data_IF_313529520293
#
_entry.id   IF_313529520293
#
_cell.length_a   1.000
_cell.length_b   1.000
_cell.length_c   1.000
_cell.angle_alpha   90.00
_cell.angle_beta   90.00
_cell.angle_gamma   90.00
#
_symmetry.space_group_name_H-M   'P 1'
#
loop_
_entity.id
_entity.type
_entity.pdbx_description
1 polymer ?
#
# COMPACT_ATOMS: atom_id res chain seq x y z
N UNK A 1 14.86 18.03 8.80
CA UNK A 1 14.82 16.70 9.38
C UNK A 1 16.69 16.52 8.86
N UNK A 2 16.92 16.35 7.62
CA UNK A 2 18.72 16.29 7.59
C UNK A 2 19.36 17.15 7.96
N UNK A 3 19.27 18.13 8.51
CA UNK A 3 20.19 19.53 8.67
C UNK A 3 20.87 19.25 10.53
N UNK A 4 20.23 18.50 11.35
CA UNK A 4 20.14 18.60 12.76
C UNK A 4 21.21 17.21 13.02
N UNK A 5 20.97 16.43 11.69
CA UNK A 5 21.68 15.16 12.01
C UNK A 5 23.14 15.56 11.64
N UNK A 6 23.80 16.30 10.58
CA UNK A 6 25.01 16.35 9.93
C UNK A 6 25.47 17.34 10.90
N UNK A 7 24.58 18.24 11.90
CA UNK A 7 25.31 18.94 13.40
C UNK A 7 25.68 18.21 14.31
N UNK A 8 24.88 17.13 14.41
CA UNK A 8 25.85 16.53 15.56
C UNK A 8 26.61 15.33 15.58
N UNK A 9 27.10 15.06 13.74
CA UNK A 9 27.93 14.17 13.61
C UNK A 9 29.26 15.09 13.61
N UNK A 10 28.83 16.37 12.79
CA UNK A 10 30.06 17.33 12.58
C UNK A 10 30.73 17.71 14.60
N UNK A 11 29.87 17.98 15.61
CA UNK A 11 30.13 18.18 16.56
C UNK A 11 30.96 16.82 17.53
N UNK A 12 30.55 15.60 16.95
CA UNK A 12 31.43 14.49 17.70
C UNK A 12 32.88 14.87 17.05
N UNK A 13 32.89 15.14 15.48
CA UNK A 13 33.87 14.72 15.37
C UNK A 13 34.63 16.06 15.22
N UNK A 14 34.40 17.33 15.79
CA UNK A 14 35.10 18.02 16.09
C UNK A 14 35.57 18.25 17.45
N UNK A 15 34.91 17.36 18.55
CA UNK A 15 35.30 16.84 19.84
C UNK A 15 36.74 15.88 19.89
N UNK A 16 36.45 14.99 19.07
CA UNK A 16 37.71 13.84 18.89
C UNK A 16 38.55 14.66 17.98
N UNK A 17 38.48 15.71 16.90
CA UNK A 17 39.98 16.02 16.53
C UNK A 17 40.64 17.09 17.87
N UNK A 18 39.68 17.76 18.11
CA UNK A 18 40.31 18.94 19.28
C UNK A 18 40.68 17.73 20.54
N UNK A 19 40.01 16.61 20.99
CA UNK A 19 40.97 16.00 22.20
C UNK A 19 42.14 15.40 21.61
N UNK A 20 42.48 15.59 20.47
CA UNK A 20 43.35 14.74 20.50
C UNK A 20 44.72 15.65 19.62
N UNK A 21 44.05 16.82 19.88
CA UNK A 21 45.30 17.64 19.60
C UNK A 21 45.63 18.78 20.76
N UNK A 22 45.04 18.83 21.64
CA UNK A 22 45.36 18.96 23.25
C UNK A 22 46.25 17.68 23.97
N UNK A 23 45.88 16.69 23.73
CA UNK A 23 46.51 15.78 24.33
C UNK A 23 48.36 15.49 24.18
N UNK A 24 48.85 15.93 25.22
CA UNK A 24 50.61 16.25 24.67
C UNK A 24 50.90 15.20 25.33
N UNK A 25 50.38 13.97 25.86
CA UNK A 25 50.92 13.08 26.02
C UNK A 25 50.34 11.55 25.60
N UNK A 26 50.11 10.64 25.21
CA UNK A 26 49.90 9.73 24.82
C UNK A 26 50.03 8.35 25.15
N UNK A 27 49.22 7.96 26.74
CA UNK A 27 49.28 6.50 27.09
C UNK A 27 48.86 6.19 26.51
N UNK A 28 49.31 4.52 26.88
CA UNK A 28 48.47 3.09 25.84
C UNK A 28 46.66 3.57 26.42
N UNK A 29 46.68 3.34 27.28
CA UNK A 29 45.02 3.39 27.94
C UNK A 29 44.61 4.51 27.37
N UNK A 30 44.94 5.67 26.75
CA UNK A 30 44.18 6.72 26.15
C UNK A 30 44.57 6.51 24.49
N UNK A 31 45.19 5.72 23.92
CA UNK A 31 44.89 4.88 22.94
C UNK A 31 44.45 4.00 22.61
N UNK A 32 43.51 3.47 23.53
CA UNK A 32 42.32 2.53 23.84
C UNK A 32 40.96 2.66 23.86
N UNK A 33 40.72 3.76 24.65
CA UNK A 33 40.03 4.95 24.48
C UNK A 33 39.18 5.40 23.22
N UNK A 34 40.28 6.14 22.36
CA UNK A 34 40.15 6.55 21.13
C UNK A 34 39.92 5.69 20.30
N UNK A 35 40.73 4.45 20.24
CA UNK A 35 40.47 3.31 19.42
C UNK A 35 38.45 2.87 19.72
N UNK A 36 38.18 2.86 20.62
CA UNK A 36 36.92 2.26 21.49
C UNK A 36 35.48 3.25 20.72
N UNK A 37 36.08 4.93 21.12
CA UNK A 37 35.04 5.73 21.12
C UNK A 37 34.97 6.04 19.13
N UNK A 38 36.53 5.51 18.47
CA UNK A 38 36.46 5.32 17.01
C UNK A 38 34.93 4.30 16.40
N UNK A 39 35.19 3.22 17.35
CA UNK A 39 34.38 1.68 16.40
C UNK A 39 32.89 2.05 17.04
N UNK A 40 32.88 2.80 18.26
CA UNK A 40 31.17 2.96 18.57
C UNK A 40 30.75 4.05 17.65
N UNK A 41 31.56 5.57 17.17
CA UNK A 41 31.00 6.31 16.29
C UNK A 41 30.54 5.35 14.52
N UNK A 42 31.77 4.61 14.59
CA UNK A 42 31.67 4.14 13.04
C UNK A 42 30.17 2.93 13.15
N UNK A 43 29.69 2.59 14.11
CA UNK A 43 28.99 1.48 15.22
C UNK A 43 27.43 2.22 14.77
N UNK A 44 27.48 3.23 15.57
CA UNK A 44 26.19 4.50 15.67
C UNK A 44 26.09 4.70 14.06
N UNK A 45 26.89 5.14 13.31
CA UNK A 45 26.72 5.93 12.07
C UNK A 45 26.05 4.24 11.17
N UNK A 46 26.65 3.44 11.20
CA UNK A 46 25.84 1.66 10.53
C UNK A 46 24.70 2.20 10.93
N UNK A 47 24.23 2.06 12.21
CA UNK A 47 23.01 2.17 12.75
C UNK A 47 21.86 2.75 12.56
N UNK A 48 22.55 3.84 12.07
CA UNK A 48 22.05 5.62 11.53
C UNK A 48 21.03 5.25 10.10
N UNK A 49 22.72 4.76 9.56
CA UNK A 49 22.10 4.41 8.06
C UNK A 49 21.23 3.08 7.24
N UNK A 50 21.53 1.98 8.62
CA UNK A 50 20.50 1.22 7.96
C UNK A 50 19.11 1.46 8.62
N UNK A 51 19.31 2.38 9.48
CA UNK A 51 17.25 2.80 10.15
C UNK A 51 16.98 3.43 9.32
N UNK A 52 17.67 4.44 8.80
CA UNK A 52 17.26 5.85 7.33
C UNK A 52 16.74 4.33 6.10
N UNK A 53 17.58 3.38 5.74
CA UNK A 53 17.22 2.60 4.91
C UNK A 53 15.85 1.78 5.05
N UNK A 54 15.69 1.22 6.24
CA UNK A 54 14.88 0.44 6.64
C UNK A 54 13.17 1.52 7.23
N UNK A 55 13.07 2.47 7.00
CA UNK A 55 12.47 3.80 7.18
C UNK A 55 12.13 4.09 5.64
N UNK A 56 11.61 3.75 4.90
CA UNK A 56 11.61 4.22 3.83
C UNK A 56 10.55 5.75 3.69
N UNK A 57 11.00 6.83 3.25
CA UNK A 57 10.70 7.74 2.82
C UNK A 57 8.56 7.74 2.62
N UNK A 58 8.07 7.90 2.54
CA UNK A 58 6.70 7.81 2.61
C UNK A 58 6.44 8.55 1.38
N UNK A 59 6.57 7.39 -0.08
CA UNK A 59 5.90 7.72 -1.25
C UNK A 59 5.34 9.77 -1.33
N UNK A 60 5.54 10.27 -1.70
CA UNK A 60 4.84 11.87 -1.90
C UNK A 60 3.60 11.41 -2.77
N UNK A 61 2.36 11.55 -1.76
CA UNK A 61 1.27 11.48 -2.55
C UNK A 61 0.71 12.42 -3.57
N UNK A 62 0.32 12.04 -4.62
CA UNK A 62 -0.09 12.54 -5.70
C UNK A 62 -1.18 13.36 -5.93
N UNK A 63 -1.44 14.71 -5.86
CA UNK A 63 -2.88 15.53 -5.61
C UNK A 63 -3.66 14.60 -6.43
N UNK A 64 -4.87 13.77 -6.47
CA UNK A 64 -6.01 12.68 -6.83
C UNK A 64 -7.16 13.82 -6.59
N UNK A 65 -8.24 13.79 -7.48
CA UNK A 65 -8.70 14.61 -7.58
C UNK A 65 -10.37 13.59 -7.50
N UNK A 66 -11.52 13.38 -6.39
CA UNK A 66 -12.17 12.82 -6.28
C UNK A 66 -12.97 12.98 -5.16
N UNK A 67 -14.02 12.83 -4.79
CA UNK A 67 -14.85 12.66 -3.68
C UNK A 67 -14.50 11.79 -2.40
N UNK A 68 -14.40 11.84 -1.29
CA UNK A 68 -14.53 10.65 -0.56
C UNK A 68 -15.76 10.06 -0.13
N UNK A 69 -15.96 8.92 -0.43
CA UNK A 69 -17.27 8.46 -0.42
C UNK A 69 -17.15 6.98 -0.14
N UNK A 70 -17.97 6.54 -0.17
CA UNK A 70 -18.55 5.00 -0.07
C UNK A 70 -19.87 4.73 -0.84
N UNK A 71 -19.94 4.25 -1.75
CA UNK A 71 -21.25 3.61 -3.04
C UNK A 71 -20.86 2.32 -2.63
N UNK A 72 -22.14 1.06 -1.95
CA UNK A 72 -22.33 -0.14 -2.41
C UNK A 72 -23.70 -0.49 -2.44
N UNK A 73 -23.80 -1.50 -3.24
CA UNK A 73 -25.27 -2.01 -4.19
C UNK A 73 -25.59 -2.71 -2.42
N UNK A 74 -27.13 -2.08 -2.59
CA UNK A 74 -28.52 -2.76 -1.72
C UNK A 74 -28.42 -4.16 -1.77
N UNK A 75 -28.80 -4.78 -2.59
CA UNK A 75 -29.11 -6.40 -3.10
C UNK A 75 -27.89 -7.30 -2.11
N UNK A 76 -27.32 -7.34 -1.44
CA UNK A 76 -26.47 -8.44 -0.65
C UNK A 76 -27.06 -8.39 1.01
N UNK A 77 -26.50 -9.61 1.27
CA UNK A 77 -27.28 -9.73 2.36
C UNK A 77 -26.29 -9.04 3.32
N UNK A 78 -26.94 -8.54 4.97
CA UNK A 78 -26.09 -8.10 5.73
C UNK A 78 -24.93 -8.29 5.95
N UNK A 79 -24.52 -9.65 6.02
CA UNK A 79 -22.88 -10.43 6.17
C UNK A 79 -22.37 -9.88 4.76
N UNK A 80 -22.61 -10.05 3.41
CA UNK A 80 -22.45 -9.82 2.69
C UNK A 80 -21.72 -8.25 2.49
N UNK A 81 -22.62 -6.99 3.01
CA UNK A 81 -22.50 -5.85 3.20
C UNK A 81 -21.35 -5.95 4.47
N UNK A 82 -21.48 -6.25 5.23
CA UNK A 82 -20.32 -6.58 6.80
C UNK A 82 -19.20 -6.49 5.23
N UNK A 83 -18.81 -7.80 4.82
CA UNK A 83 -17.62 -7.69 4.36
C UNK A 83 -17.17 -7.02 3.67
N UNK A 84 -17.65 -6.24 2.66
CA UNK A 84 -17.59 -5.85 1.93
C UNK A 84 -16.81 -4.22 2.55
N UNK A 85 -17.76 -3.90 3.51
CA UNK A 85 -17.65 -2.24 4.44
C UNK A 85 -16.48 -2.47 4.97
N UNK A 86 -16.23 -4.09 5.52
CA UNK A 86 -15.15 -3.83 6.78
C UNK A 86 -13.94 -3.94 6.01
N UNK A 87 -13.26 -5.27 4.85
CA UNK A 87 -12.84 -5.10 3.72
C UNK A 87 -12.10 -4.14 3.08
N UNK A 88 -13.02 -3.43 2.78
CA UNK A 88 -12.43 -2.27 1.94
C UNK A 88 -11.89 -1.10 2.59
N UNK A 89 -12.56 -0.89 4.36
CA UNK A 89 -12.05 -0.16 5.02
C UNK A 89 -10.82 -0.64 5.55
N UNK A 90 -10.45 -1.66 5.90
CA UNK A 90 -9.38 -2.10 6.00
C UNK A 90 -7.93 -1.98 5.44
N UNK A 91 -8.43 -1.83 3.79
CA UNK A 91 -7.61 -1.63 2.68
C UNK A 91 -7.10 -0.09 2.61
N UNK A 92 -8.23 0.48 2.80
CA UNK A 92 -7.53 2.23 2.81
C UNK A 92 -7.06 2.38 4.20
N UNK A 93 -7.17 1.82 5.17
CA UNK A 93 -6.86 2.78 6.41
C UNK A 93 -4.99 1.92 6.38
N UNK A 94 -4.78 0.49 6.09
CA UNK A 94 -3.97 -0.20 6.52
C UNK A 94 -2.77 -0.51 5.70
N UNK A 95 -3.53 -0.08 4.09
CA UNK A 95 -2.86 0.06 2.68
C UNK A 95 -2.35 1.52 2.24
N UNK A 96 -1.58 1.89 1.39
CA UNK A 96 -1.23 3.12 0.69
C UNK A 96 -2.07 3.21 -0.10
N UNK A 97 -3.87 2.84 -0.02
CA UNK A 97 -5.03 3.11 -0.99
C UNK A 97 -5.66 3.98 -0.99
N UNK A 98 -5.95 4.92 -2.76
CA UNK A 98 -6.91 6.30 -2.30
C UNK A 98 -8.22 5.74 -2.58
N UNK A 99 -8.32 4.73 -2.84
CA UNK A 99 -9.69 4.08 -3.57
C UNK A 99 -9.56 2.34 -4.10
N UNK A 100 -11.00 2.11 -3.67
CA UNK A 100 -11.51 0.48 -3.99
C UNK A 100 -12.44 0.31 -4.29
N UNK A 101 -12.32 -0.38 -5.83
CA UNK A 101 -13.61 -0.85 -6.54
C UNK A 101 -13.96 -2.07 -6.45
N UNK A 102 -14.91 -2.92 -6.41
CA UNK A 102 -15.65 -4.44 -6.90
C UNK A 102 -16.19 -4.44 -7.41
N UNK A 103 -15.93 -5.09 -8.55
CA UNK A 103 -16.81 -5.63 -9.84
C UNK A 103 -17.07 -6.78 -9.52
N UNK A 104 -18.04 -7.27 -9.41
CA UNK A 104 -18.92 -8.72 -9.38
C UNK A 104 -19.78 -9.10 -10.53
N UNK A 105 -19.99 -9.89 -11.15
CA UNK A 105 -21.15 -10.43 -12.61
C UNK A 105 -22.02 -8.98 -12.92
N UNK A 106 -20.58 -8.31 -13.77
CA UNK A 106 -21.43 -7.50 -14.89
C UNK A 106 -21.62 -6.17 -13.90
N UNK A 107 -21.09 -5.84 -12.34
CA UNK A 107 -21.66 -4.70 -12.09
C UNK A 107 -20.68 -4.23 -10.83
N UNK A 108 -20.33 -3.34 -10.97
CA UNK A 108 -19.65 -2.70 -9.20
C UNK A 108 -20.47 -2.56 -8.83
N UNK A 109 -20.13 -3.47 -7.30
CA UNK A 109 -20.92 -3.65 -5.92
C UNK A 109 -20.10 -2.63 -5.12
N UNK A 110 -18.69 -2.09 -4.94
CA UNK A 110 -18.49 -1.36 -4.00
C UNK A 110 -17.54 -0.24 -4.56
N UNK A 111 -18.06 1.00 -4.31
CA UNK A 111 -16.75 1.95 -4.24
C UNK A 111 -16.41 2.56 -3.17
N UNK A 112 -14.99 2.83 -2.75
CA UNK A 112 -14.64 3.40 -1.17
C UNK A 112 -13.39 4.30 -1.09
N UNK A 113 -13.40 5.11 -0.62
CA UNK A 113 -12.29 6.04 -1.12
C UNK A 113 -12.35 7.55 -1.66
N UNK A 114 -11.51 7.83 -2.49
CA UNK A 114 -12.02 8.65 -3.64
C UNK A 114 -12.62 7.81 -4.65
N UNK A 115 -13.97 8.55 -4.88
CA UNK A 115 -14.55 8.06 -6.08
C UNK A 115 -14.73 8.80 -6.88
N UNK A 116 -15.29 8.03 -8.36
CA UNK A 116 -16.01 8.64 -9.49
C UNK A 116 -17.28 7.87 -9.39
N UNK A 117 -18.11 8.98 -10.19
CA UNK A 117 -19.05 8.79 -10.74
C UNK A 117 -19.52 7.99 -11.84
N UNK A 118 -18.07 7.93 -12.72
CA UNK A 118 -18.03 7.32 -13.88
C UNK A 118 -18.69 5.68 -14.09
N UNK A 119 -19.41 5.37 -15.02
CA UNK A 119 -19.54 4.08 -15.50
C UNK A 119 -18.03 3.25 -15.60
N UNK A 120 -17.78 1.76 -14.88
CA UNK A 120 -16.87 1.22 -14.94
C UNK A 120 -17.30 -0.06 -15.78
N UNK A 121 -16.14 -0.33 -16.82
CA UNK A 121 -16.25 -1.42 -17.23
C UNK A 121 -15.15 -2.21 -17.40
N UNK A 122 -14.62 -3.26 -17.32
CA UNK A 122 -13.90 -4.35 -17.34
C UNK A 122 -12.91 -4.41 -18.70
N UNK A 123 -11.82 -3.10 -18.60
CA UNK A 123 -11.25 -3.99 -19.97
C UNK A 123 -10.13 -4.63 -20.24
N UNK A 124 -9.16 -4.58 -20.87
CA UNK A 124 -7.87 -5.66 -21.47
C UNK A 124 -7.04 -5.86 -20.42
N UNK A 125 -7.15 -5.14 -19.34
CA UNK A 125 -6.32 -5.50 -18.07
C UNK A 125 -6.83 -6.25 -17.03
N UNK A 126 -8.12 -5.68 -17.03
CA UNK A 126 -8.89 -6.47 -15.56
C UNK A 126 -9.59 -7.53 -16.50
N UNK A 127 -9.93 -7.78 -17.63
CA UNK A 127 -10.20 -9.46 -18.43
C UNK A 127 -9.46 -10.24 -18.17
N UNK A 128 -7.75 -9.96 -19.01
CA UNK A 128 -6.87 -10.37 -18.49
C UNK A 128 -6.58 -11.07 -16.99
N UNK A 129 -6.69 -10.25 -15.95
CA UNK A 129 -6.94 -10.63 -14.61
C UNK A 129 -7.95 -11.34 -14.24
N UNK A 130 -8.92 -11.35 -14.49
CA UNK A 130 -9.56 -12.38 -14.35
C UNK A 130 -9.63 -13.66 -15.37
N UNK A 131 -9.69 -13.48 -16.70
CA UNK A 131 -9.54 -14.56 -17.37
C UNK A 131 -8.00 -15.88 -16.78
N UNK A 132 -7.08 -15.26 -16.74
CA UNK A 132 -6.14 -15.88 -15.68
C UNK A 132 -5.68 -16.46 -14.51
N UNK A 133 -6.45 -15.93 -13.71
CA UNK A 133 -7.14 -15.81 -12.16
C UNK A 133 -5.68 -15.50 -11.59
N UNK A 134 -5.03 -14.40 -11.90
CA UNK A 134 -4.08 -13.60 -11.55
C UNK A 134 -3.93 -12.50 -11.39
N UNK A 135 -3.26 -11.88 -10.34
CA UNK A 135 -3.18 -10.39 -9.43
C UNK A 135 -2.22 -9.49 -10.93
N UNK A 136 -2.41 -8.33 -11.29
CA UNK A 136 -1.79 -8.08 -12.01
C UNK A 136 -1.18 -6.31 -11.06
N UNK A 137 -0.15 -6.14 -11.15
CA UNK A 137 -0.27 -4.75 -10.37
C UNK A 137 0.74 -3.91 -11.54
N UNK A 138 0.17 -2.77 -11.32
CA UNK A 138 0.76 -1.72 -12.55
C UNK A 138 1.10 -0.43 -11.06
N UNK A 139 2.67 -1.24 -11.12
CA UNK A 139 3.05 -0.06 -10.36
C UNK A 139 3.41 1.45 -10.62
N UNK A 140 3.80 1.68 -11.52
CA UNK A 140 3.15 2.68 -12.70
C UNK A 140 2.20 3.12 -13.85
N UNK A 141 0.99 3.37 -13.56
CA UNK A 141 -0.02 3.93 -14.31
C UNK A 141 0.61 4.16 -15.69
N UNK A 142 1.65 5.42 -15.86
CA UNK A 142 2.18 5.72 -17.05
C UNK A 142 2.85 4.85 -17.68
N UNK A 143 3.12 4.20 -17.77
CA UNK A 143 4.27 2.92 -18.66
C UNK A 143 2.59 1.99 -18.99
N UNK A 144 1.79 2.13 -18.79
CA UNK A 144 0.76 0.78 -19.43
C UNK A 144 -0.30 1.62 -19.83
N UNK A 145 0.11 1.24 -21.85
CA UNK A 145 -1.05 2.02 -22.64
C UNK A 145 -2.50 1.88 -22.61
N UNK A 146 -2.83 0.77 -21.54
CA UNK A 146 -4.37 0.27 -21.39
C UNK A 146 -4.88 0.67 -19.70
N UNK A 147 -4.23 1.63 -19.66
CA UNK A 147 -4.36 2.42 -18.15
C UNK A 147 -5.56 3.44 -18.16
N UNK A 148 -6.28 3.45 -19.48
CA UNK A 148 -7.28 4.66 -19.54
C UNK A 148 -8.64 3.74 -19.41
N UNK A 149 -9.18 1.96 -19.01
CA UNK A 149 -9.43 1.80 -18.43
C UNK A 149 -10.47 1.83 -16.66
N UNK A 150 -9.39 2.59 -16.19
CA UNK A 150 -9.71 2.63 -14.49
C UNK A 150 -9.46 4.09 -14.57
N UNK A 151 -9.76 5.04 -15.18
CA UNK A 151 -9.55 6.27 -15.42
C UNK A 151 -11.01 6.38 -14.89
N UNK A 152 -12.41 5.68 -15.33
CA UNK A 152 -13.77 5.47 -14.69
C UNK A 152 -13.56 5.57 -13.08
N UNK A 153 -12.87 4.51 -12.54
CA UNK A 153 -12.63 4.37 -10.89
C UNK A 153 -12.06 6.02 -10.37
N UNK A 154 -11.03 6.46 -10.82
CA UNK A 154 -10.44 7.87 -10.67
C UNK A 154 -9.42 8.21 -12.00
N UNK A 155 -9.50 9.16 -12.52
CA UNK A 155 -8.62 9.63 -13.25
C UNK A 155 -7.32 9.50 -12.32
N UNK A 156 -6.47 9.64 -13.87
CA UNK A 156 -4.52 9.67 -13.57
C UNK A 156 -3.91 9.17 -12.19
N UNK A 157 -5.06 7.40 -11.76
CA UNK A 157 -4.27 6.99 -10.62
C UNK A 157 -2.97 6.55 -10.97
N UNK A 158 -1.76 6.39 -10.10
CA UNK A 158 -0.68 6.23 -10.22
C UNK A 158 0.07 4.72 -10.47
N UNK A 159 -0.68 4.15 -9.29
CA UNK A 159 -0.66 2.88 -9.26
C UNK A 159 -1.76 1.86 -9.19
N UNK A 160 -1.59 1.00 -9.63
CA UNK A 160 -2.93 0.23 -9.72
C UNK A 160 -2.92 -1.60 -9.22
N UNK A 161 -3.69 -1.90 -8.15
CA UNK A 161 -3.57 -3.40 -8.25
C UNK A 161 -4.88 -4.44 -8.67
N UNK A 162 -5.18 -5.42 -9.47
CA UNK A 162 -5.65 -5.54 -10.14
C UNK A 162 -6.18 -7.16 -9.02
N UNK A 163 -6.61 -7.37 -8.14
CA UNK A 163 -7.17 -9.14 -7.84
C UNK A 163 -8.15 -9.87 -8.82
N UNK A 164 -8.36 -11.10 -9.17
CA UNK A 164 -9.42 -11.25 -9.90
C UNK A 164 -10.04 -12.26 -8.58
N UNK A 165 -11.12 -11.98 -8.53
CA UNK A 165 -12.52 -13.14 -7.71
C UNK A 165 -12.77 -14.25 -8.79
N UNK A 166 -11.87 -15.01 -9.14
CA UNK A 166 -12.14 -15.91 -10.40
C UNK A 166 -12.65 -15.10 -12.17
N UNK A 167 -13.24 -15.85 -12.48
CA UNK A 167 -13.75 -15.51 -13.91
C UNK A 167 -14.68 -14.47 -13.58
N UNK A 168 -15.71 -14.43 -12.39
CA UNK A 168 -16.77 -13.25 -12.05
C UNK A 168 -16.60 -12.32 -11.61
N UNK A 169 -15.22 -11.58 -11.49
CA UNK A 169 -14.87 -10.53 -11.20
C UNK A 169 -13.78 -10.19 -10.67
N UNK A 170 -13.42 -8.78 -10.27
CA UNK A 170 -12.28 -8.08 -9.75
C UNK A 170 -12.22 -7.34 -8.49
N UNK A 171 -11.28 -6.95 -7.53
CA UNK A 171 -11.11 -6.10 -6.75
C UNK A 171 -9.92 -5.23 -7.18
N UNK A 172 -10.13 -3.87 -7.65
CA UNK A 172 -9.47 -2.78 -8.04
C UNK A 172 -9.01 -1.85 -7.13
N UNK A 173 -7.87 -1.58 -6.86
CA UNK A 173 -7.22 -1.11 -5.69
C UNK A 173 -6.22 -0.35 -6.43
N UNK A 174 -6.81 1.05 -6.00
CA UNK A 174 -5.62 2.37 -6.42
C UNK A 174 -5.29 3.16 -5.50
N UNK A 175 -3.43 3.29 -5.97
CA UNK A 175 -2.71 4.00 -4.99
C UNK A 175 -2.34 5.40 -4.95
N UNK A 176 -2.29 5.97 -3.59
CA UNK A 176 -1.99 7.51 -4.13
C UNK A 176 -0.25 7.91 -4.60
N UNK A 177 0.17 7.07 -4.95
CA UNK A 177 1.78 7.36 -5.85
C UNK A 177 2.07 5.89 -6.53
N UNK A 178 3.02 6.45 -7.27
CA UNK A 178 3.68 5.30 -7.87
C UNK A 178 4.08 4.25 -7.11
N UNK A 179 4.73 2.96 -7.04
CA UNK A 179 5.09 2.06 -6.58
C UNK A 179 4.81 1.94 -4.85
N UNK A 180 3.47 2.61 -4.51
CA UNK A 180 3.48 2.68 -3.38
C UNK A 180 3.13 1.25 -2.85
N UNK A 181 2.49 0.38 -3.54
CA UNK A 181 2.15 -1.06 -2.76
C UNK A 181 3.19 -1.94 -2.60
N UNK A 182 3.26 -2.57 -1.64
CA UNK A 182 4.41 -3.46 -1.03
C UNK A 182 3.82 -4.94 -1.55
N UNK A 183 4.80 -6.33 -1.70
CA UNK A 183 4.17 -7.27 -1.67
C UNK A 183 3.78 -8.28 -0.18
N UNK A 184 3.59 -7.02 0.78
CA UNK A 184 2.65 -7.58 1.85
C UNK A 184 1.05 -6.64 1.84
N UNK A 185 1.00 -5.54 0.77
CA UNK A 185 0.18 -5.04 0.48
C UNK A 185 -0.66 -5.60 -0.14
N UNK A 186 -0.13 -6.38 -1.71
CA UNK A 186 -0.67 -7.36 -2.50
C UNK A 186 -1.44 -8.41 -1.98
N UNK A 187 -0.19 -9.35 -1.07
CA UNK A 187 -0.71 -10.30 -0.18
C UNK A 187 -2.41 -10.09 0.62
N UNK A 188 -2.66 -9.17 1.68
CA UNK A 188 -3.33 -8.30 1.69
C UNK A 188 -4.43 -8.08 1.18
N UNK A 189 -4.94 -7.55 0.27
CA UNK A 189 -5.41 -7.25 -1.43
C UNK A 189 -6.03 -9.01 -1.69
N UNK A 190 -4.96 -9.70 -1.88
CA UNK A 190 -5.47 -11.07 -2.53
C UNK A 190 -6.35 -11.71 -1.35
N UNK A 191 -5.69 -11.89 0.14
CA UNK A 191 -6.21 -12.29 0.88
C UNK A 191 -7.78 -12.18 0.79
N UNK A 192 -8.15 -10.66 1.02
CA UNK A 192 -9.39 -10.33 1.33
C UNK A 192 -10.29 -10.39 -0.16
N UNK A 193 -9.59 -10.66 -1.02
CA UNK A 193 -10.22 -10.92 -2.54
C UNK A 193 -10.92 -12.36 -2.72
N UNK A 194 -9.99 -13.08 -1.88
CA UNK A 194 -10.16 -14.60 -2.30
C UNK A 194 -11.70 -15.22 -1.13
N UNK A 195 -11.59 -14.14 0.33
CA UNK A 195 -12.31 -14.10 1.64
C UNK A 195 -13.93 -13.85 0.80
N UNK A 196 -13.74 -12.18 -0.01
CA UNK A 196 -14.91 -11.93 -0.54
C UNK A 196 -15.70 -12.69 -1.27
N UNK A 197 -14.68 -13.45 -2.80
CA UNK A 197 -15.43 -14.22 -3.64
C UNK A 197 -15.94 -15.34 -2.28
N UNK A 198 -15.33 -16.03 -1.73
CA UNK A 198 -16.11 -17.17 -1.12
C UNK A 198 -17.62 -16.41 -0.19
N UNK A 199 -17.59 -15.49 0.19
CA UNK A 199 -18.76 -14.51 0.83
C UNK A 199 -20.07 -14.19 -0.22
N UNK A 200 -18.88 -13.49 -1.24
CA UNK A 200 -20.07 -13.40 -2.36
C UNK A 200 -21.20 -14.85 -2.84
N UNK A 201 -20.35 -15.34 -3.41
CA UNK A 201 -20.50 -17.12 -4.13
C UNK A 201 -21.58 -17.72 -2.81
N UNK A 202 -21.44 -17.21 -1.42
CA UNK A 202 -21.88 -18.22 -0.23
C UNK A 202 -23.52 -17.94 -0.56
N UNK A 203 -23.76 -16.68 -0.55
CA UNK A 203 -25.33 -16.03 -0.39
C UNK A 203 -26.06 -16.03 -1.23
N UNK A 204 -25.52 -16.95 -2.69
CA UNK A 204 -26.66 -17.71 -3.45
C UNK A 204 -27.19 -18.74 -3.31
N UNK A 205 -26.30 -19.67 -2.35
CA UNK A 205 -26.71 -21.38 -1.88
C UNK A 205 -27.54 -21.38 -1.21
N UNK A 206 -27.79 -20.36 -0.41
CA UNK A 206 -29.14 -20.65 0.01
C UNK A 206 -30.57 -19.92 -0.07
N UNK A 207 -31.19 -21.50 -0.89
CA UNK A 207 -32.99 -20.50 -1.13
C UNK A 207 -33.28 -20.87 0.31
N UNK A 208 -33.98 -19.93 0.76
CA UNK A 208 -35.23 -20.18 1.82
C UNK A 208 -35.80 -21.46 1.47
N UNK A 209 -36.15 -22.47 2.79
CA UNK A 209 -36.77 -23.32 2.32
C UNK A 209 -37.90 -23.23 2.29
N UNK A 210 -39.05 -23.69 1.39
CA UNK A 210 -40.77 -23.27 1.41
C UNK A 210 -41.28 -22.92 2.64
N UNK A 211 -41.50 -22.23 2.95
CA UNK A 211 -42.64 -22.31 4.45
C UNK A 211 -43.26 -23.66 3.95
N UNK A 212 -43.42 -24.63 4.83
CA UNK A 212 -44.27 -25.60 5.08
C UNK A 212 -45.42 -25.01 5.85
N UNK A 213 -46.39 -24.70 5.32
CA UNK A 213 -47.84 -24.67 5.67
C UNK A 213 -48.32 -25.74 6.55
#
# INVERSE_FOLDING_TARGET
MGSEMCIRDSLLLGLTVTNAGVAQTVTPDFQRAEVLAGMAAVGLMLVAVLWTRANPKSAEKVPLQGEQGLLMADQFSEIQQQELAWGSHMLLTATPAASVLVFWRHQVVLRRGLISQEAFEPGAITQRAMEREQTISLVNTTLFPGRAEFDAMLPSLPAIVVCPMGKEGAVIVGGWSPRCFTRSDERWIEGWTQRLRTTLAAGEASPLPPDSA
#
